data_IF_647581997577
#
_entry.id   IF_647581997577
#
_cell.length_a   1.000
_cell.length_b   1.000
_cell.length_c   1.000
_cell.angle_alpha   90.00
_cell.angle_beta   90.00
_cell.angle_gamma   90.00
#
_symmetry.space_group_name_H-M   'P 1'
#
loop_
_entity.id
_entity.type
_entity.pdbx_description
1 polymer ?
#
# COMPACT_ATOMS: atom_id res chain seq x y z
N UNK A 1 0.70 -11.98 1.03
CA UNK A 1 0.02 -10.62 0.42
C UNK A 1 1.61 -10.19 0.43
N UNK A 2 2.51 -9.46 -0.67
CA UNK A 2 3.55 -8.65 -0.76
C UNK A 2 3.20 -7.62 -0.11
N UNK A 3 2.40 -7.08 -0.01
CA UNK A 3 1.87 -6.02 0.65
C UNK A 3 2.22 -6.05 2.41
N UNK A 4 1.44 -7.02 2.58
CA UNK A 4 1.70 -7.25 4.50
C UNK A 4 3.28 -7.62 4.90
N UNK A 5 4.00 -8.03 3.64
CA UNK A 5 6.04 -7.79 3.77
C UNK A 5 6.39 -6.67 3.79
N UNK A 6 5.96 -5.80 3.26
CA UNK A 6 6.58 -4.60 2.97
C UNK A 6 6.11 -3.89 4.47
N UNK A 7 4.95 -3.84 4.51
CA UNK A 7 4.06 -2.75 5.67
C UNK A 7 3.01 -3.78 6.22
N UNK A 8 3.80 -4.40 7.35
CA UNK A 8 3.14 -5.31 8.26
C UNK A 8 1.75 -4.66 8.63
N UNK A 9 2.34 -3.41 8.79
CA UNK A 9 0.68 -2.74 10.01
C UNK A 9 -0.76 -2.68 9.03
N UNK A 10 -0.63 -3.03 7.20
CA UNK A 10 -1.44 -2.59 6.86
C UNK A 10 -1.74 -3.57 6.74
N UNK A 11 -3.37 -4.00 7.46
CA UNK A 11 -4.17 -5.50 7.06
C UNK A 11 -4.58 -5.67 5.72
N UNK A 12 -4.90 -7.04 5.46
CA UNK A 12 -5.84 -7.33 3.92
C UNK A 12 -6.95 -6.42 3.12
N UNK A 13 -7.67 -5.87 4.90
CA UNK A 13 -8.79 -5.15 4.56
C UNK A 13 -8.38 -3.62 3.94
N UNK A 14 -7.45 -3.35 4.54
CA UNK A 14 -7.01 -2.07 4.61
C UNK A 14 -6.69 -1.70 2.56
N UNK A 15 -5.87 -2.79 2.25
CA UNK A 15 -5.52 -3.46 1.16
C UNK A 15 -6.76 -3.52 0.01
N UNK A 16 -7.72 -4.23 0.36
CA UNK A 16 -9.05 -4.35 0.17
C UNK A 16 -9.99 -3.30 -0.41
N UNK A 17 -9.87 -2.58 0.42
CA UNK A 17 -10.47 -0.72 0.02
C UNK A 17 -9.21 -0.27 -0.55
N UNK A 18 -7.94 -0.44 -0.96
CA UNK A 18 -7.51 0.48 -2.15
C UNK A 18 -7.80 -0.46 -3.43
N UNK A 19 -8.25 0.33 -4.24
CA UNK A 19 -8.88 -0.35 -5.36
C UNK A 19 -7.24 -0.02 -6.15
N UNK A 20 -6.18 -0.21 -5.97
CA UNK A 20 -4.86 -0.20 -6.69
C UNK A 20 -4.69 1.25 -7.09
N UNK A 21 -5.42 2.09 -5.78
CA UNK A 21 -5.37 3.60 -6.19
C UNK A 21 -3.92 4.05 -5.55
N UNK A 22 -3.09 4.78 -5.97
CA UNK A 22 -1.89 5.12 -5.56
C UNK A 22 -2.37 5.88 -3.96
N UNK A 23 -3.07 7.04 -4.58
CA UNK A 23 -3.53 8.40 -3.27
C UNK A 23 -4.36 7.22 -2.08
N UNK A 24 -4.95 6.40 -2.61
CA UNK A 24 -5.44 5.39 -1.43
C UNK A 24 -4.52 4.75 -0.55
N UNK A 25 -3.30 4.20 -1.38
CA UNK A 25 -2.32 3.74 -0.59
C UNK A 25 -1.53 5.14 0.36
N UNK A 26 -1.52 5.76 -0.24
CA UNK A 26 -0.28 7.08 0.28
C UNK A 26 -1.38 7.37 1.57
N UNK A 27 -2.42 7.57 1.44
CA UNK A 27 -3.35 8.14 2.59
C UNK A 27 -3.17 7.26 3.68
N UNK A 28 -3.23 5.60 3.57
CA UNK A 28 -2.91 4.96 4.27
C UNK A 28 -2.19 4.57 5.32
N UNK A 29 -0.86 4.78 4.08
CA UNK A 29 0.24 4.76 4.94
C UNK A 29 0.70 6.55 5.51
N UNK A 30 0.08 7.49 5.49
CA UNK A 30 -0.19 8.54 6.27
C UNK A 30 -1.05 8.14 7.35
N UNK A 31 -1.92 7.47 7.21
CA UNK A 31 -3.34 7.12 8.99
C UNK A 31 -2.30 6.15 9.64
N UNK A 32 -1.61 5.16 9.07
CA UNK A 32 -1.10 4.42 9.88
C UNK A 32 -0.27 4.03 10.07
N UNK A 33 0.97 4.62 9.47
CA UNK A 33 2.71 5.11 10.00
C UNK A 33 2.50 6.28 10.07
N UNK A 34 2.11 7.33 10.29
CA UNK A 34 2.25 8.99 10.05
C UNK A 34 3.26 8.83 9.34
N UNK A 35 3.36 8.59 8.29
CA UNK A 35 4.62 8.97 6.92
C UNK A 35 4.35 10.08 6.63
N UNK A 36 4.95 11.31 6.10
CA UNK A 36 5.11 12.25 5.43
C UNK A 36 4.51 12.00 3.83
N UNK A 37 4.09 12.93 3.07
CA UNK A 37 3.51 12.52 1.63
C UNK A 37 4.68 11.98 0.81
N UNK A 38 5.74 12.57 0.98
CA UNK A 38 7.42 12.06 0.60
C UNK A 38 7.30 10.80 0.78
N UNK A 39 7.53 10.46 1.99
CA UNK A 39 8.08 9.02 2.37
C UNK A 39 7.02 8.01 1.75
N UNK A 40 5.59 8.27 1.80
CA UNK A 40 4.37 7.70 1.39
C UNK A 40 4.70 6.96 0.31
N UNK A 41 5.10 8.62 -0.85
CA UNK A 41 5.39 8.42 -2.29
C UNK A 41 6.48 7.18 -2.30
N UNK A 42 7.51 7.54 -1.95
CA UNK A 42 8.99 6.79 -2.03
C UNK A 42 8.60 4.88 -1.78
N UNK A 43 7.63 4.90 -0.66
CA UNK A 43 7.62 3.50 -0.32
C UNK A 43 6.63 2.90 -0.97
N UNK A 44 5.66 3.62 -1.77
CA UNK A 44 4.86 3.32 -2.80
C UNK A 44 5.67 3.30 -3.92
N UNK A 45 6.28 4.32 -4.47
CA UNK A 45 7.41 3.81 -5.67
C UNK A 45 8.03 2.71 -5.63
N UNK A 46 9.07 2.54 -4.52
CA UNK A 46 9.56 1.27 -4.19
C UNK A 46 8.91 -0.21 -4.73
N UNK A 47 7.60 -0.14 -4.00
CA UNK A 47 6.48 -1.28 -3.87
C UNK A 47 6.31 -1.61 -5.37
N UNK A 48 5.87 -0.62 -5.93
CA UNK A 48 5.79 -0.90 -7.90
C UNK A 48 6.47 -1.13 -8.78
N UNK A 49 8.20 -0.47 -8.18
CA UNK A 49 9.31 -1.31 -8.67
C UNK A 49 9.87 -2.33 -8.67
N UNK A 50 9.34 -2.79 -7.43
CA UNK A 50 9.62 -4.52 -6.96
C UNK A 50 8.43 -5.14 -7.25
N UNK A 51 6.96 -4.84 -7.60
CA UNK A 51 5.97 -5.85 -7.53
C UNK A 51 5.54 -5.60 -9.15
N UNK A 52 5.51 -4.51 -9.57
CA UNK A 52 5.04 -4.02 -11.32
C UNK A 52 3.27 -3.56 -11.46
N UNK A 53 3.02 -4.20 -9.75
CA UNK A 53 1.31 -3.76 -9.67
C UNK A 53 1.45 -3.10 -8.09
N UNK A 54 0.02 -1.94 -8.24
CA UNK A 54 -0.31 -1.42 -6.75
C UNK A 54 -1.06 -3.04 -6.25
N UNK A 55 -0.96 -2.88 -4.83
CA UNK A 55 -2.18 -4.01 -4.15
C UNK A 55 -3.14 -3.70 -4.90
N UNK A 56 -4.13 -3.91 -5.59
CA UNK A 56 -5.22 -4.33 -6.03
C UNK A 56 -6.09 -5.56 -4.71
N UNK A 57 -6.94 -4.69 -4.39
CA UNK A 57 -7.65 -5.31 -3.90
C UNK A 57 -7.87 -7.09 -4.32
N UNK A 58 -6.90 -8.07 -4.38
CA UNK A 58 -6.68 -9.69 -4.96
C UNK A 58 -7.76 -10.39 -3.59
N UNK A 59 -9.27 -10.31 -4.50
CA UNK A 59 -9.69 -11.42 -3.58
C UNK A 59 -9.19 -12.16 -3.23
N UNK A 60 -8.83 -12.61 -2.10
CA UNK A 60 -7.77 -13.93 -1.33
C UNK A 60 -8.71 -14.82 -1.36
N UNK A 61 -9.35 -15.48 -2.16
CA UNK A 61 -10.41 -16.77 -2.04
C UNK A 61 -9.90 -17.72 -0.95
#
# INVERSE_FOLDING_TARGET
>A
GEVKQKWGKLTDDDLAQVEGKEEQLLGLLQKRYGYAKEKAEEEYKGFIGRYGKPPSGEKLK
#
